data_IF_332355064015
#
_entry.id   IF_332355064015
#
_cell.length_a   1.000
_cell.length_b   1.000
_cell.length_c   1.000
_cell.angle_alpha   90.00
_cell.angle_beta   90.00
_cell.angle_gamma   90.00
#
_symmetry.space_group_name_H-M   'P 1'
#
loop_
_entity.id
_entity.type
_entity.pdbx_description
1 polymer ?
#
# COMPACT_ATOMS: atom_id res chain seq x y z
N UNK A 1 -0.69 -1.16 -22.49
CA UNK A 1 0.00 -1.95 -21.24
C UNK A 1 -0.73 -2.22 -20.22
N UNK A 2 -1.97 -1.14 -19.64
CA UNK A 2 -3.16 -1.68 -18.83
C UNK A 2 -4.12 -2.30 -19.34
N UNK A 3 -4.68 -2.46 -20.25
CA UNK A 3 -5.35 -3.78 -20.94
C UNK A 3 -5.03 -4.78 -20.82
N UNK A 4 -3.94 -5.31 -21.11
CA UNK A 4 -2.99 -6.63 -20.89
C UNK A 4 -2.64 -7.02 -19.57
N UNK A 5 -2.65 -6.21 -18.52
CA UNK A 5 -2.77 -6.74 -17.32
C UNK A 5 -3.68 -7.29 -16.34
N UNK A 6 -5.24 -6.36 -16.89
CA UNK A 6 -6.31 -6.61 -16.60
C UNK A 6 -6.68 -7.90 -16.41
N UNK A 7 -7.04 -8.70 -17.19
CA UNK A 7 -7.69 -9.80 -17.28
C UNK A 7 -6.86 -10.90 -16.02
N UNK A 8 -5.71 -10.95 -16.39
CA UNK A 8 -4.55 -12.04 -15.08
C UNK A 8 -4.86 -11.42 -13.70
N UNK A 9 -4.94 -9.87 -13.72
CA UNK A 9 -4.70 -9.59 -12.56
C UNK A 9 -6.66 -10.26 -11.45
N UNK A 10 -7.52 -9.89 -12.31
CA UNK A 10 -8.54 -9.81 -12.27
C UNK A 10 -9.05 -11.52 -11.96
N UNK A 11 -8.40 -12.15 -12.33
CA UNK A 11 -8.78 -13.86 -11.96
C UNK A 11 -7.80 -13.85 -10.68
N UNK A 12 -6.58 -13.04 -10.29
CA UNK A 12 -5.85 -13.39 -9.60
C UNK A 12 -6.68 -12.46 -7.94
N UNK A 13 -7.21 -11.51 -7.84
CA UNK A 13 -8.50 -10.83 -7.28
C UNK A 13 -9.18 -11.69 -6.74
N UNK A 14 -10.18 -12.08 -7.95
CA UNK A 14 -10.99 -13.13 -6.98
C UNK A 14 -10.72 -14.31 -6.82
N UNK A 15 -9.94 -15.21 -7.01
CA UNK A 15 -9.43 -16.04 -6.57
C UNK A 15 -8.93 -15.83 -4.87
N UNK A 16 -8.13 -15.07 -4.73
CA UNK A 16 -7.29 -14.18 -3.75
C UNK A 16 -7.81 -13.76 -2.61
N UNK A 17 -9.89 -13.35 -2.94
CA UNK A 17 -10.33 -12.56 -2.44
C UNK A 17 -11.47 -14.05 -1.58
N UNK A 18 -11.37 -15.03 -2.52
CA UNK A 18 -12.43 -16.26 -1.72
C UNK A 18 -11.48 -16.96 -0.83
N UNK A 19 -10.15 -17.33 -1.01
CA UNK A 19 -9.52 -17.94 -0.46
C UNK A 19 -8.89 -16.91 1.30
N UNK A 20 -8.72 -15.65 0.60
CA UNK A 20 -8.73 -14.59 1.99
C UNK A 20 -9.82 -14.79 3.08
N UNK A 21 -11.37 -14.47 2.21
CA UNK A 21 -12.15 -14.39 3.35
C UNK A 21 -12.36 -16.58 4.22
N UNK A 22 -12.30 -17.10 3.31
CA UNK A 22 -12.36 -18.64 4.02
C UNK A 22 -11.32 -18.55 5.08
N UNK A 23 -10.00 -17.93 5.25
CA UNK A 23 -9.30 -17.83 5.97
C UNK A 23 -9.63 -16.74 7.41
N UNK A 24 -10.09 -15.93 6.80
CA UNK A 24 -10.56 -14.42 8.04
C UNK A 24 -11.91 -13.42 7.06
N UNK A 25 -12.70 -13.42 7.60
CA UNK A 25 -13.96 -13.02 7.03
C UNK A 25 -14.15 -11.29 6.46
N UNK A 26 -13.15 -10.59 7.46
CA UNK A 26 -12.84 -9.39 7.25
C UNK A 26 -11.32 -9.05 6.89
N UNK A 27 -11.11 -10.33 6.41
CA UNK A 27 -10.17 -10.06 4.73
C UNK A 27 -10.56 -8.97 3.99
N UNK A 28 -9.73 -8.32 3.83
CA UNK A 28 -9.73 -6.94 2.26
C UNK A 28 -8.64 -7.49 1.24
N UNK A 29 -9.19 -7.23 0.26
CA UNK A 29 -8.60 -7.55 -1.22
C UNK A 29 -8.66 -6.27 -1.99
N UNK A 30 -7.55 -6.27 -2.50
CA UNK A 30 -7.19 -5.09 -3.75
C UNK A 30 -6.22 -5.58 -4.82
N UNK A 31 -6.60 -4.74 -5.49
CA UNK A 31 -5.24 -4.88 -7.35
C UNK A 31 -5.05 -3.43 -7.37
N UNK A 32 -3.87 -3.72 -7.64
CA UNK A 32 -3.60 -2.61 -8.27
C UNK A 32 -1.80 -2.75 -9.33
N UNK A 33 -2.04 -1.42 -10.55
CA UNK A 33 -0.87 -1.65 -11.18
C UNK A 33 -0.12 -0.89 -10.87
N UNK A 34 0.85 -0.65 -11.07
CA UNK A 34 2.44 -0.44 -10.46
C UNK A 34 2.04 1.09 -11.88
N UNK A 35 2.33 2.64 -11.17
CA UNK A 35 2.07 3.58 -11.73
C UNK A 35 3.51 3.80 -12.76
N UNK A 36 3.20 4.61 -14.20
CA UNK A 36 4.26 4.60 -14.66
C UNK A 36 5.57 5.15 -14.09
N UNK A 37 5.40 6.51 -13.48
CA UNK A 37 6.60 6.86 -12.81
C UNK A 37 7.56 5.79 -11.76
N UNK A 38 6.52 5.63 -10.93
CA UNK A 38 7.07 3.75 -10.56
C UNK A 38 8.02 3.07 -10.92
N UNK A 39 7.38 2.72 -12.36
CA UNK A 39 7.48 1.82 -13.15
C UNK A 39 9.28 2.30 -13.91
N UNK A 40 9.68 3.57 -14.16
CA UNK A 40 10.89 4.53 -14.65
C UNK A 40 11.55 4.43 -13.54
N UNK A 41 10.95 4.73 -12.20
CA UNK A 41 12.43 5.20 -11.52
C UNK A 41 12.61 4.08 -10.97
N UNK A 42 11.74 2.88 -11.00
CA UNK A 42 12.30 1.27 -10.95
C UNK A 42 13.36 0.73 -11.92
N UNK A 43 13.43 0.87 -13.37
CA UNK A 43 14.40 0.70 -14.22
C UNK A 43 15.89 1.39 -14.12
N UNK A 44 15.43 3.14 -14.13
CA UNK A 44 16.48 3.89 -13.62
C UNK A 44 17.75 3.58 -12.44
N UNK A 45 16.81 3.01 -11.20
CA UNK A 45 17.94 2.21 -10.58
C UNK A 45 18.39 1.18 -10.23
N UNK A 46 17.85 0.40 -11.49
CA UNK A 46 18.28 -1.31 -11.80
C UNK A 46 18.39 -1.30 -13.33
N UNK A 47 19.72 -0.49 -13.80
CA UNK A 47 20.24 0.01 -14.93
C UNK A 47 19.84 -1.22 -16.16
N UNK A 48 20.16 -2.98 -15.34
CA UNK A 48 20.22 -3.97 -16.11
C UNK A 48 18.89 -4.73 -15.99
N UNK A 49 17.76 -4.35 -15.70
CA UNK A 49 16.23 -4.78 -15.45
C UNK A 49 15.58 -4.33 -16.73
N UNK A 50 15.18 -5.23 -17.67
CA UNK A 50 14.39 -5.25 -18.73
C UNK A 50 12.61 -4.89 -18.05
N UNK A 51 11.70 -4.01 -18.36
CA UNK A 51 10.44 -4.06 -17.97
C UNK A 51 10.03 -5.80 -18.14
N UNK A 52 10.23 -6.26 -18.92
CA UNK A 52 9.43 -7.66 -19.34
C UNK A 52 10.03 -8.27 -17.51
N UNK A 53 11.42 -7.78 -17.15
CA UNK A 53 11.74 -9.04 -15.81
C UNK A 53 11.02 -8.15 -14.90
N UNK A 54 10.31 -7.05 -14.72
CA UNK A 54 9.22 -6.66 -13.27
C UNK A 54 8.29 -7.76 -13.03
N UNK A 55 8.10 -8.02 -12.05
CA UNK A 55 7.19 -8.90 -11.41
C UNK A 55 6.08 -8.28 -10.71
N UNK A 56 6.48 -7.06 -10.45
CA UNK A 56 5.16 -6.47 -9.80
C UNK A 56 4.31 -5.30 -10.43
N UNK A 57 4.34 -5.29 -11.75
CA UNK A 57 3.22 -4.34 -12.70
C UNK A 57 1.98 -4.26 -12.36
N UNK A 58 1.61 -5.88 -12.17
CA UNK A 58 0.41 -5.58 -11.82
C UNK A 58 0.46 -6.76 -10.23
N UNK A 59 -0.48 -6.16 -9.60
CA UNK A 59 -0.32 -6.55 -8.12
C UNK A 59 -1.70 -7.03 -7.95
N UNK A 60 -1.53 -8.30 -6.62
CA UNK A 60 -2.91 -8.03 -5.65
C UNK A 60 -2.34 -8.28 -4.50
N UNK A 61 -3.07 -7.25 -3.18
CA UNK A 61 -3.01 -7.47 -1.76
C UNK A 61 -4.37 -8.31 -1.07
N UNK A 62 -3.36 -8.67 -0.18
CA UNK A 62 -4.27 -9.25 0.61
C UNK A 62 -4.38 -8.66 2.17
N UNK A 63 -4.90 -8.08 3.11
CA UNK A 63 -5.15 -7.51 4.53
C UNK A 63 -6.31 -8.61 5.28
N UNK A 64 -5.01 -9.21 6.18
CA UNK A 64 -6.14 -10.24 7.19
C UNK A 64 -5.56 -9.61 8.70
N UNK A 65 -6.07 -9.99 9.49
CA UNK A 65 -6.72 -9.98 11.01
C UNK A 65 -5.44 -10.32 11.60
N UNK A 66 -4.53 -11.55 11.46
CA UNK A 66 -3.33 -11.62 11.85
C UNK A 66 -2.46 -12.72 11.90
N UNK A 67 -1.16 -12.59 12.04
CA UNK A 67 -0.19 -13.45 11.25
C UNK A 67 -0.80 -15.38 11.10
N UNK A 68 -1.05 -15.61 11.98
CA UNK A 68 -1.85 -16.92 11.98
C UNK A 68 -2.26 -16.81 10.30
N UNK A 69 -3.81 -15.65 10.54
CA UNK A 69 -4.05 -15.42 8.94
C UNK A 69 -3.11 -15.78 7.98
N UNK A 70 -2.13 -14.59 7.94
CA UNK A 70 -0.75 -14.72 6.82
C UNK A 70 -0.66 -16.17 6.22
N UNK A 71 -0.41 -16.85 7.87
CA UNK A 71 0.00 -17.90 7.56
C UNK A 71 -0.68 -19.02 6.46
N UNK A 72 -1.76 -19.02 6.95
CA UNK A 72 -2.94 -19.79 6.77
C UNK A 72 -3.48 -19.38 5.16
N UNK A 73 -3.47 -18.23 4.86
CA UNK A 73 -3.70 -17.87 3.16
C UNK A 73 -2.58 -17.93 2.48
N UNK A 74 -1.12 -17.50 3.11
CA UNK A 74 -0.13 -18.29 2.04
C UNK A 74 -0.19 -19.74 1.77
N UNK A 75 -0.47 -20.86 2.82
CA UNK A 75 -0.28 -22.03 2.74
C UNK A 75 -1.62 -22.44 1.54
N UNK A 76 -2.50 -21.92 1.98
CA UNK A 76 -4.23 -22.14 0.99
C UNK A 76 -3.63 -21.65 -0.53
N UNK A 77 -2.71 -20.32 -0.32
CA UNK A 77 -2.64 -19.97 -1.78
C UNK A 77 -1.46 -21.09 -2.23
N UNK A 78 -0.80 -21.95 -2.04
CA UNK A 78 0.71 -22.82 -2.31
C UNK A 78 0.26 -23.88 -2.78
N UNK A 79 -0.99 -24.77 -1.30
CA UNK A 79 -1.36 -25.95 -1.83
C UNK A 79 -2.76 -25.84 -2.84
N UNK A 80 -2.99 -24.82 -3.61
CA UNK A 80 -3.88 -24.80 -4.88
C UNK A 80 -3.86 -25.04 -5.85
N UNK A 81 -4.46 -26.12 -6.51
CA UNK A 81 -4.81 -26.47 -7.65
C UNK A 81 -4.62 -25.68 -9.16
N UNK A 82 -4.36 -23.98 -8.76
CA UNK A 82 -4.81 -23.04 -9.88
C UNK A 82 -3.35 -23.51 -10.95
N UNK A 83 -3.95 -23.20 -12.36
CA UNK A 83 -2.97 -23.64 -13.21
C UNK A 83 -1.65 -22.28 -13.42
N UNK A 84 -1.89 -21.49 -12.29
CA UNK A 84 -0.74 -20.57 -12.04
C UNK A 84 0.32 -20.93 -11.56
N UNK A 85 1.44 -20.88 -12.28
CA UNK A 85 3.10 -20.98 -11.25
C UNK A 85 3.65 -20.18 -10.55
N UNK A 86 3.50 -20.65 -8.96
CA UNK A 86 4.36 -19.67 -8.02
C UNK A 86 5.88 -19.51 -8.77
N UNK A 87 6.69 -18.77 -9.24
CA UNK A 87 7.89 -18.42 -9.14
C UNK A 87 9.14 -18.26 -8.32
N UNK A 88 8.48 -17.00 -7.40
CA UNK A 88 8.96 -16.73 -6.31
C UNK A 88 8.11 -16.58 -5.15
N UNK A 89 8.76 -16.42 -3.66
CA UNK A 89 7.76 -16.31 -2.70
C UNK A 89 9.10 -15.20 -1.65
N UNK A 90 8.72 -14.64 -0.88
CA UNK A 90 9.96 -13.66 -0.19
C UNK A 90 8.91 -13.40 1.10
N UNK A 91 9.56 -13.56 2.41
CA UNK A 91 8.74 -13.80 3.82
C UNK A 91 9.83 -12.70 4.45
N UNK A 92 9.25 -11.47 4.41
CA UNK A 92 9.63 -10.17 5.09
C UNK A 92 8.77 -10.25 6.36
N UNK A 93 8.58 -10.99 6.43
CA UNK A 93 7.80 -11.18 8.24
C UNK A 93 8.98 -11.86 8.89
N UNK A 94 9.69 -12.91 8.46
CA UNK A 94 10.51 -13.80 8.98
C UNK A 94 12.15 -12.74 9.24
N UNK A 95 12.47 -12.26 7.64
CA UNK A 95 13.33 -11.43 7.29
C UNK A 95 12.94 -10.44 7.15
N UNK A 96 12.82 -9.42 7.71
CA UNK A 96 12.42 -8.06 7.60
C UNK A 96 12.94 -7.19 6.77
N UNK A 97 13.08 -6.27 5.77
CA UNK A 97 13.85 -5.53 5.24
C UNK A 97 14.45 -4.03 6.48
N UNK A 98 15.33 -3.46 6.05
CA UNK A 98 16.27 -2.79 6.86
C UNK A 98 15.51 -1.56 6.83
N UNK A 99 15.00 -1.15 6.34
CA UNK A 99 13.67 0.32 6.18
C UNK A 99 12.44 -0.33 7.05
N UNK A 100 12.14 -1.81 7.68
CA UNK A 100 11.53 -1.90 8.39
C UNK A 100 10.31 -2.23 8.32
N UNK A 101 10.34 -2.82 6.61
CA UNK A 101 9.30 -3.56 5.86
C UNK A 101 8.57 -4.85 5.95
N UNK A 102 7.52 -5.31 6.10
CA UNK A 102 6.89 -6.48 6.59
C UNK A 102 5.81 -6.92 6.07
N UNK A 103 5.92 -8.63 5.65
CA UNK A 103 4.47 -8.85 5.11
C UNK A 103 5.06 -10.11 3.70
N UNK A 104 4.21 -10.99 3.18
CA UNK A 104 5.21 -11.84 2.41
C UNK A 104 4.69 -11.54 1.03
N UNK A 105 5.51 -11.90 0.39
CA UNK A 105 5.16 -11.90 -1.40
C UNK A 105 5.36 -13.16 -2.11
N UNK A 106 4.53 -13.53 -3.04
CA UNK A 106 4.12 -14.36 -3.70
C UNK A 106 4.09 -13.51 -5.43
N UNK A 107 4.92 -14.60 -6.03
CA UNK A 107 5.23 -13.93 -7.46
C UNK A 107 4.31 -15.14 -8.38
N UNK A 108 3.26 -15.50 -8.80
CA UNK A 108 2.84 -15.98 -10.25
C UNK A 108 3.37 -15.86 -11.55
N UNK A 109 3.16 -16.10 -12.00
CA UNK A 109 2.94 -16.46 -13.79
C UNK A 109 1.88 -16.82 -14.25
N UNK A 110 0.58 -15.95 -14.69
CA UNK A 110 -0.09 -16.44 -15.48
C UNK A 110 -0.21 -17.44 -16.41
N UNK A 111 -1.34 -18.31 -15.90
CA UNK A 111 -1.70 -19.75 -16.73
C UNK A 111 -2.78 -19.72 -17.44
N UNK A 112 -3.26 -20.19 -18.59
CA UNK A 112 -4.54 -20.05 -19.05
C UNK A 112 -4.60 -21.07 -20.43
N UNK A 113 -5.35 -21.94 -20.26
CA UNK A 113 -5.46 -22.46 -22.11
C UNK A 113 -6.48 -21.98 -23.26
N UNK A 114 -6.91 -21.30 -22.34
CA UNK A 114 -8.24 -20.34 -22.81
C UNK A 114 -8.02 -19.09 -23.58
N UNK A 115 -6.96 -18.46 -23.05
CA UNK A 115 -6.66 -17.22 -22.85
C UNK A 115 -4.83 -16.73 -22.88
N UNK A 116 -4.42 -17.91 -24.18
CA UNK A 116 -2.95 -17.95 -23.78
C UNK A 116 -1.82 -16.67 -24.30
N UNK A 117 -2.58 -15.73 -25.03
CA UNK A 117 -1.87 -14.20 -25.07
C UNK A 117 -1.63 -13.28 -23.61
N UNK A 118 -2.07 -14.08 -22.78
CA UNK A 118 -1.75 -13.65 -21.32
C UNK A 118 -0.85 -14.66 -20.77
N UNK A 119 -0.17 -15.56 -21.03
CA UNK A 119 0.34 -16.24 -20.34
C UNK A 119 1.50 -16.08 -20.17
N UNK A 120 2.53 -16.37 -19.41
CA UNK A 120 3.65 -15.96 -18.56
C UNK A 120 3.72 -14.56 -17.92
N UNK A 121 2.59 -13.74 -17.66
CA UNK A 121 2.28 -12.39 -16.60
C UNK A 121 2.57 -12.70 -15.37
N UNK A 122 3.49 -11.91 -14.96
CA UNK A 122 3.70 -12.11 -13.73
C UNK A 122 2.46 -11.21 -12.74
N UNK A 123 2.48 -11.92 -11.85
CA UNK A 123 1.40 -11.07 -11.04
C UNK A 123 2.25 -11.46 -9.57
N UNK A 124 2.13 -10.08 -8.75
CA UNK A 124 2.48 -9.93 -7.60
C UNK A 124 1.48 -10.04 -6.63
N UNK A 125 1.59 -11.18 -5.49
CA UNK A 125 0.56 -11.19 -4.21
C UNK A 125 0.82 -10.76 -3.20
N UNK A 126 0.88 -9.91 -2.42
CA UNK A 126 1.00 -9.22 -1.32
C UNK A 126 0.18 -9.68 -0.11
N UNK A 127 0.57 -10.32 0.76
CA UNK A 127 -0.12 -11.02 2.30
C UNK A 127 0.37 -10.05 3.31
N UNK A 128 -0.73 -9.64 3.91
CA UNK A 128 -0.03 -8.41 5.30
C UNK A 128 -0.95 -8.55 6.25
N UNK A 129 -0.79 -8.72 7.80
CA UNK A 129 -1.58 -7.99 8.62
C UNK A 129 -2.31 -6.65 8.82
N UNK A 130 -3.31 -6.35 9.39
CA UNK A 130 -4.42 -4.60 9.34
C UNK A 130 -2.54 -3.99 9.67
N UNK A 131 -1.64 -4.25 10.66
CA UNK A 131 -0.99 -3.46 11.37
C UNK A 131 0.35 -3.33 10.26
N UNK A 132 0.61 -4.59 9.71
CA UNK A 132 1.90 -4.13 8.65
C UNK A 132 1.41 -3.35 7.26
N UNK A 133 0.21 -3.27 7.14
CA UNK A 133 -0.50 -2.68 5.92
C UNK A 133 -0.96 -1.03 6.28
N UNK A 134 -1.44 -0.80 7.97
CA UNK A 134 -1.68 0.42 8.35
C UNK A 134 -0.08 1.14 8.23
N UNK A 135 1.50 0.26 8.84
CA UNK A 135 2.79 1.45 8.80
C UNK A 135 2.86 1.16 6.71
N UNK A 136 2.85 0.35 6.36
CA UNK A 136 3.27 0.66 4.99
C UNK A 136 2.45 1.74 4.34
N UNK A 137 1.07 1.92 4.52
CA UNK A 137 -0.03 3.02 4.10
C UNK A 137 1.18 4.44 4.84
N UNK A 138 1.28 4.36 6.33
CA UNK A 138 1.88 5.55 6.92
C UNK A 138 3.13 5.74 6.33
N UNK A 139 4.21 4.85 6.03
CA UNK A 139 5.55 5.33 4.87
C UNK A 139 5.38 6.11 3.75
N UNK A 140 4.39 5.60 3.13
CA UNK A 140 3.95 6.08 2.01
C UNK A 140 3.38 7.73 1.96
N UNK A 141 2.19 7.87 2.98
CA UNK A 141 1.66 8.68 2.98
C UNK A 141 3.11 10.08 3.30
N UNK A 142 3.59 9.71 4.51
CA UNK A 142 4.75 10.24 5.24
C UNK A 142 5.64 10.75 3.67
N UNK A 143 6.44 10.07 3.39
CA UNK A 143 6.83 10.03 2.40
C UNK A 143 6.58 10.57 1.24
N UNK A 144 5.68 10.80 0.99
CA UNK A 144 4.40 11.97 0.54
C UNK A 144 4.48 13.04 0.51
N UNK A 145 4.13 13.65 1.57
CA UNK A 145 4.11 14.51 2.52
C UNK A 145 5.48 15.64 2.76
N UNK A 146 6.22 14.87 2.99
CA UNK A 146 7.97 15.49 3.18
C UNK A 146 8.48 15.20 1.27
N UNK A 147 8.01 15.14 0.56
CA UNK A 147 8.73 14.93 -0.98
C UNK A 147 9.55 13.77 -1.05
N UNK A 148 9.36 13.00 0.04
CA UNK A 148 11.02 12.14 -0.14
C UNK A 148 10.63 10.53 -0.64
N UNK A 149 11.44 9.52 -0.85
CA UNK A 149 11.32 8.23 -1.42
C UNK A 149 11.04 6.54 -0.39
N UNK A 150 10.76 7.56 1.28
CA UNK A 150 10.83 6.91 1.75
C UNK A 150 10.19 5.25 1.70
N UNK A 151 9.72 4.52 0.67
CA UNK A 151 9.26 3.38 0.81
C UNK A 151 10.16 2.75 0.04
N UNK A 152 11.15 3.80 -0.81
CA UNK A 152 12.55 2.98 -1.73
C UNK A 152 13.56 3.28 -0.67
N UNK A 153 13.74 3.48 0.38
CA UNK A 153 14.97 3.17 1.27
C UNK A 153 15.68 4.37 0.47
N UNK A 154 14.41 5.58 0.50
CA UNK A 154 15.26 7.35 -0.14
C UNK A 154 14.90 8.45 0.40
N UNK A 155 15.41 8.45 1.61
CA UNK A 155 14.68 9.56 2.66
C UNK A 155 16.16 9.64 3.51
N UNK A 156 15.50 10.73 4.47
CA UNK A 156 16.47 11.35 5.75
C UNK A 156 16.56 10.20 6.77
N UNK A 157 17.79 9.81 6.76
CA UNK A 157 18.14 8.42 7.95
C UNK A 157 16.94 8.70 9.34
N UNK A 158 16.52 9.88 9.79
CA UNK A 158 15.79 9.90 10.89
C UNK A 158 14.25 9.59 10.35
N UNK A 159 14.04 9.43 9.14
CA UNK A 159 12.33 9.17 9.27
C UNK A 159 12.62 7.47 8.80
N UNK A 160 13.31 7.38 8.09
CA UNK A 160 13.66 5.22 8.18
C UNK A 160 13.99 4.96 9.34
N UNK A 161 14.88 5.85 10.32
CA UNK A 161 15.24 4.76 11.78
C UNK A 161 13.56 4.83 12.47
N UNK A 162 12.86 6.21 11.84
CA UNK A 162 11.64 6.22 12.92
C UNK A 162 10.59 4.53 12.46
N UNK A 163 10.54 4.82 11.25
CA UNK A 163 9.52 3.36 11.00
C UNK A 163 9.94 2.16 10.90
N UNK A 164 11.53 2.00 11.01
CA UNK A 164 12.14 0.66 11.48
C UNK A 164 11.48 0.82 13.27
N UNK A 165 11.79 2.05 13.77
CA UNK A 165 11.41 1.57 15.14
C UNK A 165 9.85 1.43 15.19
N UNK A 166 9.11 2.03 14.20
CA UNK A 166 7.39 1.91 14.51
C UNK A 166 7.61 0.20 13.90
N UNK A 167 7.88 -0.16 12.88
CA UNK A 167 7.70 -2.01 12.96
C UNK A 167 8.54 -3.07 13.75
N UNK A 168 9.57 -2.65 14.31
CA UNK A 168 9.64 -3.41 15.37
C UNK A 168 8.68 -3.19 16.75
N UNK A 169 8.08 -2.06 16.62
CA UNK A 169 7.04 -2.47 17.70
C UNK A 169 6.11 -3.35 17.31
N UNK A 170 5.53 -2.81 16.08
CA UNK A 170 4.21 -3.71 15.45
C UNK A 170 4.11 -5.21 15.63
N UNK A 171 5.55 -5.08 15.53
CA UNK A 171 6.20 -6.96 15.55
C UNK A 171 6.13 -7.39 16.88
N UNK A 172 6.35 -6.95 17.62
CA UNK A 172 5.86 -7.11 19.24
C UNK A 172 4.49 -7.28 19.15
N UNK A 173 3.79 -6.12 19.20
CA UNK A 173 2.48 -6.02 19.36
C UNK A 173 1.76 -7.59 18.59
N UNK A 174 1.93 -7.81 17.77
CA UNK A 174 2.05 -9.02 17.16
C UNK A 174 2.47 -10.18 17.53
N UNK A 175 3.31 -9.73 18.19
CA UNK A 175 3.95 -11.30 19.36
C UNK A 175 5.25 -12.58 18.52
N UNK A 176 5.88 -11.45 17.84
CA UNK A 176 7.00 -11.63 17.39
C UNK A 176 8.38 -11.49 18.18
N UNK A 177 8.47 -10.29 18.86
CA UNK A 177 9.41 -10.22 20.17
C UNK A 177 9.07 -10.19 21.26
N UNK A 178 10.24 -10.25 22.53
CA UNK A 178 9.45 -10.13 23.84
C UNK A 178 8.98 -9.18 24.64
N UNK A 179 8.46 -8.95 25.52
CA UNK A 179 7.60 -7.35 26.31
C UNK A 179 8.82 -6.92 26.65
N UNK A 180 10.07 -6.59 26.73
CA UNK A 180 11.25 -6.27 27.21
C UNK A 180 11.89 -5.95 26.31
N UNK A 181 12.13 -5.62 25.08
CA UNK A 181 12.33 -4.76 24.12
C UNK A 181 11.19 -3.88 23.95
N UNK A 182 9.58 -3.90 24.08
CA UNK A 182 9.27 -3.11 23.84
C UNK A 182 9.52 -1.68 24.26
N UNK A 183 9.83 -1.56 25.93
CA UNK A 183 10.24 -0.62 26.48
C UNK A 183 11.57 0.36 25.73
N UNK A 184 12.13 -0.35 25.25
CA UNK A 184 13.80 0.69 24.79
C UNK A 184 13.05 1.29 23.30
N UNK A 185 12.13 0.25 22.78
CA UNK A 185 11.42 0.58 21.55
C UNK A 185 10.58 1.81 21.92
N UNK A 186 9.84 1.82 22.96
CA UNK A 186 8.78 2.86 23.46
C UNK A 186 9.70 4.26 23.68
N UNK A 187 10.26 4.25 24.19
CA UNK A 187 12.02 5.53 24.68
C UNK A 187 11.95 6.20 23.78
N UNK A 188 12.64 4.97 22.88
CA UNK A 188 13.10 6.39 21.31
C UNK A 188 11.87 6.65 20.81
N UNK A 189 10.76 6.01 20.44
CA UNK A 189 9.49 6.28 19.85
C UNK A 189 8.70 7.81 20.14
N UNK A 190 9.16 7.69 21.64
CA UNK A 190 8.86 9.02 22.23
C UNK A 190 9.53 10.34 21.70
N UNK A 191 10.80 10.44 21.79
CA UNK A 191 12.00 11.19 21.64
C UNK A 191 11.45 11.62 19.83
N UNK A 192 11.31 10.54 19.21
CA UNK A 192 11.07 10.91 17.52
C UNK A 192 10.25 11.50 17.20
N UNK A 193 8.85 11.19 18.14
CA UNK A 193 7.79 11.67 17.44
C UNK A 193 7.57 12.74 18.11
N UNK A 194 8.04 13.14 19.29
CA UNK A 194 8.09 14.72 19.53
C UNK A 194 8.86 15.50 18.40
N UNK A 195 9.94 15.10 18.21
CA UNK A 195 10.72 15.66 16.92
C UNK A 195 10.21 15.83 15.43
N UNK A 196 9.48 14.71 14.87
CA UNK A 196 8.89 14.85 13.98
C UNK A 196 7.84 15.04 13.70
N UNK A 197 6.94 15.23 14.62
CA UNK A 197 5.40 15.29 15.02
C UNK A 197 4.46 14.32 13.91
N UNK A 198 4.91 13.43 13.68
CA UNK A 198 4.34 12.57 12.74
C UNK A 198 2.96 12.09 12.83
N UNK A 199 2.26 12.20 14.24
CA UNK A 199 0.61 12.11 14.15
C UNK A 199 0.44 13.08 14.27
N UNK A 200 0.73 14.39 14.67
CA UNK A 200 -0.05 15.67 14.41
C UNK A 200 0.22 15.88 12.13
N UNK A 201 1.32 15.56 12.08
CA UNK A 201 1.02 15.79 10.37
C UNK A 201 0.22 14.76 9.42
N UNK A 202 -0.28 13.34 10.13
CA UNK A 202 -0.64 12.14 9.05
C UNK A 202 -2.45 12.93 10.05
N UNK A 203 -2.85 13.60 11.10
CA UNK A 203 -3.92 14.02 11.63
C UNK A 203 -4.07 14.84 10.47
N UNK A 204 -3.42 15.67 10.71
CA UNK A 204 -4.06 16.71 9.77
C UNK A 204 -4.21 16.94 8.10
N UNK A 205 -3.28 15.85 7.23
CA UNK A 205 -3.39 15.13 6.29
C UNK A 205 -4.89 14.64 6.03
N UNK A 206 -5.05 13.73 6.88
CA UNK A 206 -6.42 13.35 6.94
C UNK A 206 -7.78 14.00 6.89
N UNK A 207 -7.48 15.13 7.91
CA UNK A 207 -8.77 15.93 7.66
C UNK A 207 -8.83 16.91 6.04
N UNK A 208 -7.86 17.08 6.36
CA UNK A 208 -7.69 17.48 4.28
C UNK A 208 -8.56 16.93 3.85
N UNK A 209 -7.92 15.39 3.47
CA UNK A 209 -8.38 14.30 2.45
C UNK A 209 -9.86 14.00 2.85
N UNK A 210 -10.60 13.95 3.74
CA UNK A 210 -12.05 13.76 4.71
C UNK A 210 -12.45 14.93 3.62
N UNK A 211 -12.00 15.95 3.72
CA UNK A 211 -12.63 17.56 2.94
C UNK A 211 -12.89 17.52 1.83
N UNK A 212 -12.12 16.95 1.18
CA UNK A 212 -11.44 16.69 -0.25
C UNK A 212 -12.95 15.41 -0.97
N UNK A 213 -12.94 14.63 -0.46
CA UNK A 213 -14.12 13.96 -0.71
C UNK A 213 -15.42 13.91 -0.06
N UNK A 214 -15.79 14.44 0.88
CA UNK A 214 -17.39 14.53 1.22
C UNK A 214 -18.31 14.95 0.11
N UNK A 215 -18.03 15.66 -0.77
CA UNK A 215 -18.87 16.16 -1.98
C UNK A 215 -19.85 15.23 -2.86
N UNK A 216 -21.09 15.94 -2.77
CA UNK A 216 -22.03 14.95 -2.62
C UNK A 216 -22.33 14.62 -4.48
N UNK A 217 -21.62 15.47 -5.30
CA UNK A 217 -21.99 15.41 -6.50
C UNK A 217 -21.05 14.20 -6.94
N UNK A 218 -19.73 14.06 -6.43
CA UNK A 218 -18.93 12.54 -6.49
C UNK A 218 -20.03 11.42 -6.67
N UNK A 219 -21.18 11.84 -6.72
CA UNK A 219 -22.00 9.94 -6.14
C UNK A 219 -21.39 9.59 -7.57
N UNK A 220 -21.90 9.70 -8.59
CA UNK A 220 -21.57 9.13 -9.80
C UNK A 220 -20.51 9.12 -10.61
N UNK A 221 -19.81 9.29 -10.05
CA UNK A 221 -18.55 9.12 -10.75
C UNK A 221 -17.41 8.00 -11.04
N UNK A 222 -17.47 7.65 -12.00
CA UNK A 222 -16.73 6.12 -12.03
C UNK A 222 -14.80 6.11 -12.48
N UNK A 223 -14.28 7.21 -12.13
CA UNK A 223 -13.07 7.67 -12.47
C UNK A 223 -12.75 9.02 -11.44
N UNK A 224 -11.59 8.56 -10.70
CA UNK A 224 -11.30 9.63 -10.11
C UNK A 224 -9.88 9.96 -9.95
N UNK A 225 -9.63 11.23 -9.94
CA UNK A 225 -7.91 11.86 -10.49
C UNK A 225 -7.88 12.35 -9.40
N UNK A 226 -6.83 11.68 -8.17
CA UNK A 226 -6.74 12.69 -7.07
C UNK A 226 -5.07 13.40 -7.29
N UNK A 227 -4.90 14.26 -7.03
CA UNK A 227 -3.54 14.99 -7.43
C UNK A 227 -3.28 15.56 -6.14
N UNK A 228 -1.95 15.30 -5.27
CA UNK A 228 -1.69 15.91 -3.67
C UNK A 228 -0.45 16.52 -4.23
N UNK A 229 -0.45 17.95 -4.14
CA UNK A 229 0.21 19.29 -4.32
C UNK A 229 1.23 18.99 -2.37
N UNK A 230 1.92 18.20 -1.84
CA UNK A 230 2.28 17.95 -0.48
C UNK A 230 3.58 19.57 -0.61
N UNK A 231 4.10 20.35 -1.56
CA UNK A 231 4.51 21.90 -1.46
C UNK A 231 3.25 22.87 -0.97
N UNK A 232 2.44 22.83 -1.73
CA UNK A 232 1.61 23.92 -1.31
C UNK A 232 0.25 22.88 0.04
N UNK A 233 0.38 21.94 0.52
CA UNK A 233 -0.45 21.35 1.19
C UNK A 233 -2.07 21.22 0.71
N UNK A 234 -1.87 20.70 -0.40
CA UNK A 234 -3.41 21.42 -1.46
C UNK A 234 -3.81 19.46 -1.77
N UNK A 235 -4.68 19.04 -1.75
CA UNK A 235 -4.99 18.26 -2.35
C UNK A 235 -6.70 18.07 -3.46
N UNK A 236 -6.32 18.20 -4.38
CA UNK A 236 -7.20 17.86 -5.75
C UNK A 236 -8.21 16.54 -6.19
N UNK A 237 -9.22 16.50 -6.30
CA UNK A 237 -10.29 15.82 -6.57
C UNK A 237 -10.89 16.08 -7.39
N UNK A 238 -10.67 15.38 -8.83
CA UNK A 238 -11.72 15.52 -10.02
C UNK A 238 -12.07 14.01 -10.24
N UNK A 239 -13.43 14.04 -10.46
CA UNK A 239 -14.19 13.23 -10.78
C UNK A 239 -15.13 12.82 -12.41
N UNK A 240 -14.71 11.94 -13.05
CA UNK A 240 -15.39 11.66 -13.97
C UNK A 240 -16.51 10.55 -14.48
N UNK A 241 -17.44 10.85 -14.93
CA UNK A 241 -17.82 10.07 -15.95
C UNK A 241 -17.95 8.65 -16.14
N UNK A 242 -18.72 7.56 -16.41
CA UNK A 242 -18.07 6.17 -17.01
C UNK A 242 -17.93 6.32 -17.97
N UNK A 243 -18.62 7.72 -19.25
CA UNK A 243 -18.19 7.56 -20.69
C UNK A 243 -17.21 8.80 -20.74
N UNK A 244 -16.54 9.27 -19.46
CA UNK A 244 -15.43 10.09 -19.46
C UNK A 244 -14.07 9.70 -19.51
N UNK A 245 -13.51 8.35 -19.81
CA UNK A 245 -12.69 7.75 -19.58
C UNK A 245 -11.04 8.23 -20.08
N UNK A 246 -11.30 8.80 -21.53
CA UNK A 246 -9.97 9.14 -22.28
C UNK A 246 -10.52 10.94 -22.03
N UNK A 247 -11.08 11.79 -21.25
CA UNK A 247 -11.01 13.04 -20.43
C UNK A 247 -9.86 12.74 -19.13
N UNK A 248 -10.68 11.94 -18.50
CA UNK A 248 -9.37 11.32 -17.12
C UNK A 248 -8.27 11.15 -17.53
N UNK A 249 -7.87 10.30 -18.48
CA UNK A 249 -6.82 9.82 -18.94
C UNK A 249 -6.06 11.29 -19.12
N UNK A 250 -6.36 11.63 -20.22
CA UNK A 250 -5.54 13.14 -20.82
C UNK A 250 -5.82 14.08 -19.71
N UNK A 251 -6.32 14.53 -18.87
CA UNK A 251 -5.87 15.28 -17.76
C UNK A 251 -5.10 14.45 -16.64
N UNK A 252 -4.94 13.45 -16.22
CA UNK A 252 -3.81 12.29 -15.77
C UNK A 252 -2.63 12.86 -16.45
N UNK A 253 -2.21 12.53 -17.72
CA UNK A 253 -1.27 12.33 -18.51
C UNK A 253 -0.74 13.77 -18.41
N UNK A 254 -1.66 15.38 -18.43
CA UNK A 254 -1.36 16.57 -18.36
C UNK A 254 -0.14 17.13 -16.83
N UNK A 255 -0.67 16.20 -16.05
CA UNK A 255 -0.88 16.15 -14.47
C UNK A 255 0.97 15.34 -14.28
N UNK A 256 0.95 14.41 -14.86
CA UNK A 256 1.88 13.76 -14.48
C UNK A 256 2.97 14.24 -15.56
N UNK A 257 3.07 14.99 -16.60
CA UNK A 257 3.71 16.00 -17.23
C UNK A 257 4.05 17.23 -16.78
N UNK A 258 3.13 17.87 -16.26
CA UNK A 258 3.62 19.24 -15.35
C UNK A 258 4.42 18.96 -13.65
N UNK A 259 4.30 17.50 -13.42
CA UNK A 259 4.52 17.03 -11.96
C UNK A 259 6.01 17.72 -12.22
N UNK A 260 5.96 18.27 -10.84
CA UNK A 260 7.54 18.94 -9.94
C UNK A 260 7.40 17.57 -8.29
N UNK A 261 8.77 18.10 -8.07
CA UNK A 261 9.15 17.29 -7.24
C UNK A 261 7.80 17.33 -5.74
N UNK A 262 7.16 16.58 -5.13
CA UNK A 262 6.26 16.80 -4.22
C UNK A 262 5.10 16.61 -4.86
N UNK A 263 4.64 16.90 -6.22
CA UNK A 263 3.25 16.46 -6.69
C UNK A 263 3.16 15.17 -7.09
N UNK A 264 1.89 14.50 -6.43
CA UNK A 264 1.99 13.32 -6.97
C UNK A 264 0.53 12.87 -7.62
N UNK A 265 0.20 12.14 -8.52
CA UNK A 265 -0.91 12.15 -8.92
C UNK A 265 -1.56 10.48 -9.28
N UNK A 266 -2.58 10.41 -8.78
CA UNK A 266 -3.27 9.21 -9.56
C UNK A 266 -4.91 8.60 -10.05
N UNK A 267 -5.23 8.06 -11.20
CA UNK A 267 -6.68 7.99 -11.51
C UNK A 267 -6.67 6.55 -11.37
N UNK A 268 -7.81 6.57 -10.66
CA UNK A 268 -8.32 5.20 -10.42
C UNK A 268 -10.12 5.27 -10.93
N UNK A 269 -9.87 3.96 -10.79
CA UNK A 269 -11.51 3.41 -11.26
C UNK A 269 -12.33 2.57 -9.83
N UNK A 270 -13.44 3.60 -9.50
CA UNK A 270 -13.86 2.93 -8.05
C UNK A 270 -15.40 3.22 -8.31
N UNK A 271 -16.38 2.02 -8.07
CA UNK A 271 -17.18 2.42 -7.75
C UNK A 271 -18.01 3.08 -7.14
N UNK A 272 -17.28 3.38 -6.12
CA UNK A 272 -17.51 4.14 -5.29
C UNK A 272 -16.39 4.80 -4.40
N UNK A 273 -16.48 6.38 -3.66
CA UNK A 273 -16.16 6.68 -2.83
C UNK A 273 -15.55 6.28 -1.49
N UNK A 274 -15.83 5.12 -1.55
CA UNK A 274 -15.75 4.02 0.14
C UNK A 274 -15.08 3.01 -0.42
N UNK A 275 -15.12 2.37 -2.28
CA UNK A 275 -14.26 1.71 -2.33
C UNK A 275 -13.35 2.05 -3.08
N UNK A 276 -12.83 3.29 -3.19
CA UNK A 276 -11.98 4.02 -3.78
C UNK A 276 -10.60 4.27 -2.17
N UNK A 277 -10.86 4.71 -1.15
CA UNK A 277 -10.62 4.89 0.31
C UNK A 277 -9.95 3.58 0.39
N UNK A 278 -10.77 2.19 0.27
CA UNK A 278 -10.23 1.03 0.67
C UNK A 278 -9.19 0.75 -0.34
N UNK A 279 -9.01 0.52 -1.26
CA UNK A 279 -7.85 0.05 -2.04
C UNK A 279 -6.72 0.76 -2.53
N UNK A 280 -7.06 2.52 -1.99
CA UNK A 280 -5.64 3.01 -1.74
C UNK A 280 -6.02 4.01 -0.51
N UNK A 281 -5.65 3.48 0.26
CA UNK A 281 -5.60 4.17 1.79
C UNK A 281 -4.91 5.18 2.32
N UNK A 282 -3.19 5.27 1.38
CA UNK A 282 -2.18 5.93 1.13
C UNK A 282 -2.95 7.54 0.88
N UNK A 283 -3.38 7.26 -0.38
CA UNK A 283 -4.64 8.87 -1.19
C UNK A 283 -5.48 9.42 -0.14
N UNK A 284 -6.10 8.06 0.91
CA UNK A 284 -7.08 8.94 1.46
C UNK A 284 -6.23 9.08 3.23
N UNK A 285 -5.26 9.15 2.80
CA UNK A 285 -4.64 9.29 3.77
C UNK A 285 -5.44 8.57 5.38
N UNK A 286 -5.59 7.29 4.97
CA UNK A 286 -6.37 6.59 5.98
C UNK A 286 -5.54 5.49 7.37
N UNK A 287 -4.62 6.59 7.85
CA UNK A 287 -3.61 6.24 9.08
C UNK A 287 -4.45 6.12 10.25
N UNK A 288 -5.58 5.71 10.68
CA UNK A 288 -6.39 5.89 11.23
C UNK A 288 -5.42 5.10 12.57
N UNK A 289 -5.63 3.42 11.97
CA UNK A 289 -5.00 2.81 12.75
C UNK A 289 -3.67 2.56 13.23
N UNK A 290 -2.40 3.32 12.02
CA UNK A 290 -1.33 3.49 12.44
C UNK A 290 -1.15 4.55 13.67
N UNK A 291 -2.02 5.48 13.23
CA UNK A 291 -1.84 6.56 14.50
C UNK A 291 -2.58 6.35 15.88
N UNK A 292 -3.44 5.68 15.54
CA UNK A 292 -3.80 4.83 16.98
C UNK A 292 -3.23 3.63 17.98
N UNK A 293 -2.06 2.91 17.17
CA UNK A 293 -1.29 2.23 17.55
C UNK A 293 -0.36 2.84 18.07
N UNK A 294 -0.03 3.61 17.38
CA UNK A 294 1.29 4.37 17.49
C UNK A 294 1.29 5.32 18.85
N UNK A 295 0.12 5.90 19.49
CA UNK A 295 -0.29 6.68 20.42
C UNK A 295 -0.58 5.68 21.22
N UNK A 296 -0.97 4.38 21.13
CA UNK A 296 -0.96 3.00 22.24
C UNK A 296 0.28 2.76 22.88
N UNK A 297 1.34 2.81 21.80
CA UNK A 297 3.21 2.26 22.07
C UNK A 297 3.16 3.35 22.94
N UNK A 298 3.13 5.04 22.49
CA UNK A 298 4.18 6.21 23.21
C UNK A 298 3.20 6.61 23.96
N UNK A 299 2.50 5.87 24.67
CA UNK A 299 1.28 6.34 25.82
C UNK A 299 2.65 6.37 27.24
N UNK A 300 2.79 7.18 28.23
CA UNK A 300 3.04 6.65 28.74
C UNK A 300 2.24 5.68 30.02
N UNK A 301 3.54 4.67 30.23
CA UNK A 301 2.88 3.71 31.59
C UNK A 301 2.27 4.11 32.13
N UNK A 302 0.58 3.62 32.42
CA UNK A 302 -0.48 4.75 33.21
C UNK A 302 -0.32 3.05 34.30
N UNK A 303 0.01 3.97 35.61
CA UNK A 303 -0.54 3.46 36.40
C UNK A 303 -1.75 2.59 35.83
N UNK A 304 -2.52 1.56 35.70
CA UNK A 304 -3.64 0.98 35.86
C UNK A 304 -3.49 0.55 37.67
N UNK A 305 -4.14 1.05 38.37
CA UNK A 305 -4.31 0.44 39.70
C UNK A 305 -5.13 -0.16 39.77
#
# INVERSE_FOLDING_TARGET
>A
MARFSSFPLNTFKINLRERARSVDEHAFVAQRLKRAPSIIAKLSRFRAMRLTQMQDIGGCRAVVSTLADVQALRDALKSSRIKHRLVNEKDYITAPKEDGYRGIHLVYRYMSDRKETYNNHSVEIQIRTNLQHAWATAVETVGTLIGQGLKADQGEKVWLDFFALVSAAFAIREGVDGPDELRDVQAALRVMERDLHVIDRLTAFQRVMKAAVADPERRLAAYFLMVLDAPNEEVTVLSYAANEFDRATAEYKRVEEAARPGVDAVLVVADSAHALRIAYPNYFGDTSLFIAELQNIIAPIGLHA
#
